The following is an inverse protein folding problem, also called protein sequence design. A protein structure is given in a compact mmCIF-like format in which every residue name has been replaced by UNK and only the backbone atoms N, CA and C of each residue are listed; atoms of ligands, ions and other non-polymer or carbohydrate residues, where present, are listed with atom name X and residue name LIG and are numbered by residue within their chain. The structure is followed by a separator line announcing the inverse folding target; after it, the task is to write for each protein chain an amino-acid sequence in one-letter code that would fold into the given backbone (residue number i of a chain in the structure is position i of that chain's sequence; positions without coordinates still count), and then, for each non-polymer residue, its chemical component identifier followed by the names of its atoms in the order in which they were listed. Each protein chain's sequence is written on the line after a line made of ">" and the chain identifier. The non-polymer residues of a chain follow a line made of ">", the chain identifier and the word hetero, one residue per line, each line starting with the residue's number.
data_IF_218365339197
#
_entry.id   IF_218365339197
#
_cell.length_a   1.000
_cell.length_b   1.000
_cell.length_c   1.000
_cell.angle_alpha   90.00
_cell.angle_beta   90.00
_cell.angle_gamma   90.00
#
_symmetry.space_group_name_H-M   'P 1'
#
loop_
_entity.id
_entity.type
_entity.pdbx_description
1 polymer ?
#
# COMPACT_ATOMS: atom_id res chain seq x y z
N UNK A 1 -2.86 49.94 -13.20
CA UNK A 1 -2.80 48.94 -13.65
C UNK A 1 -2.48 47.58 -12.83
N UNK A 2 -3.60 46.56 -12.86
CA UNK A 2 -4.39 45.35 -11.64
C UNK A 2 -2.46 44.35 -12.24
N UNK A 3 -1.91 44.00 -10.93
CA UNK A 3 -1.32 42.88 -10.92
C UNK A 3 -1.58 41.96 -11.02
N UNK A 4 -1.30 40.51 -12.11
CA UNK A 4 -1.41 39.27 -12.05
C UNK A 4 -0.86 38.64 -10.80
N UNK A 5 -2.00 38.18 -9.66
CA UNK A 5 -1.15 37.23 -8.96
C UNK A 5 -1.50 35.74 -9.53
N UNK A 6 -0.22 35.34 -10.35
CA UNK A 6 -0.13 33.69 -10.64
C UNK A 6 -0.24 32.82 -9.36
N UNK A 7 -1.15 32.42 -9.00
CA UNK A 7 -1.50 31.66 -8.14
C UNK A 7 -1.25 30.34 -8.61
N UNK A 8 0.24 29.62 -7.62
CA UNK A 8 0.72 28.55 -8.32
C UNK A 8 -0.49 26.92 -8.56
N UNK A 9 -0.64 26.39 -9.51
CA UNK A 9 -1.00 25.18 -9.32
C UNK A 9 -1.45 24.35 -8.24
N UNK A 10 -2.48 24.61 -7.52
CA UNK A 10 -3.16 23.82 -6.55
C UNK A 10 -2.80 22.40 -7.25
N UNK A 11 -1.45 21.53 -7.17
CA UNK A 11 -1.56 20.05 -7.02
C UNK A 11 -2.10 19.16 -5.97
N UNK A 12 -3.86 19.33 -6.64
CA UNK A 12 -4.93 18.27 -6.21
C UNK A 12 -4.78 17.19 -6.93
N UNK A 13 -3.93 16.30 -6.58
CA UNK A 13 -3.93 14.87 -6.62
C UNK A 13 -5.33 14.40 -7.05
N UNK A 14 -5.53 14.14 -8.90
CA UNK A 14 -6.94 14.01 -9.37
C UNK A 14 -7.56 12.71 -9.26
N UNK A 15 -8.99 12.81 -8.79
CA UNK A 15 -9.81 11.83 -8.55
C UNK A 15 -9.69 9.80 -8.95
N UNK A 16 -8.45 10.20 -10.16
CA UNK A 16 -7.92 9.14 -10.74
C UNK A 16 -7.00 8.15 -9.45
N UNK A 17 -6.29 9.40 -8.64
CA UNK A 17 -5.28 8.70 -8.19
C UNK A 17 -6.03 8.19 -6.85
N UNK A 18 -6.99 8.27 -6.36
CA UNK A 18 -7.84 7.78 -5.40
C UNK A 18 -8.39 6.77 -6.16
N UNK A 19 -8.90 6.64 -7.06
CA UNK A 19 -9.35 5.17 -7.95
C UNK A 19 -7.78 3.99 -8.09
N UNK A 20 -7.03 4.24 -8.39
CA UNK A 20 -6.17 3.50 -8.69
C UNK A 20 -5.08 3.12 -6.84
N UNK A 21 -5.19 3.68 -6.10
CA UNK A 21 -4.91 3.47 -4.57
C UNK A 21 -5.91 2.35 -4.45
N UNK A 22 -6.93 2.68 -4.48
CA UNK A 22 -8.28 1.68 -4.12
C UNK A 22 -7.73 0.45 -4.83
N UNK A 23 -7.96 0.30 -6.19
CA UNK A 23 -7.69 -0.78 -7.08
C UNK A 23 -5.83 -1.58 -6.29
N UNK A 24 -5.21 -0.83 -5.90
CA UNK A 24 -3.68 -1.23 -5.77
C UNK A 24 -3.90 -2.04 -4.30
N UNK A 25 -4.65 -1.57 -3.37
CA UNK A 25 -5.21 -2.19 -2.38
C UNK A 25 -5.72 -3.04 -2.26
N UNK A 26 -6.51 -3.06 -3.11
CA UNK A 26 -7.72 -4.66 -3.15
C UNK A 26 -6.59 -5.90 -3.80
N UNK A 27 -5.99 -5.38 -4.74
CA UNK A 27 -5.03 -6.66 -5.40
C UNK A 27 -3.83 -7.17 -4.13
N UNK A 28 -3.47 -6.37 -3.19
CA UNK A 28 -2.52 -6.76 -1.94
C UNK A 28 -3.02 -7.44 -1.52
N UNK A 29 -4.63 -6.69 -0.58
CA UNK A 29 -5.46 -7.63 0.23
C UNK A 29 -5.49 -9.07 -0.27
N UNK A 30 -5.84 -9.19 -1.28
CA UNK A 30 -6.43 -10.54 -1.72
C UNK A 30 -4.83 -11.30 -2.20
N UNK A 31 -3.63 -10.63 -2.76
CA UNK A 31 -2.08 -11.29 -2.12
C UNK A 31 -2.28 -12.04 -1.10
N UNK A 32 -2.00 -10.83 0.12
CA UNK A 32 -1.94 -11.67 1.50
C UNK A 32 -2.96 -12.36 1.94
N UNK A 33 -4.41 -12.51 1.49
CA UNK A 33 -5.51 -13.77 2.11
C UNK A 33 -4.67 -14.52 1.32
N UNK A 34 -4.37 -14.89 -0.06
CA UNK A 34 -3.75 -15.92 -0.96
C UNK A 34 -2.82 -16.97 -0.46
N UNK A 35 -1.83 -15.67 0.39
CA UNK A 35 -0.50 -16.54 1.33
C UNK A 35 -0.72 -16.53 2.82
N UNK A 36 -2.34 -16.41 3.33
CA UNK A 36 -2.89 -17.02 4.51
C UNK A 36 -2.15 -15.82 5.49
N UNK A 37 -2.14 -14.70 4.85
CA UNK A 37 -2.01 -13.30 5.72
C UNK A 37 -2.88 -12.01 5.49
N UNK A 38 -2.94 -11.56 6.93
CA UNK A 38 -4.46 -10.73 7.01
C UNK A 38 -3.68 -8.98 6.86
N UNK A 39 -4.31 -8.71 5.41
CA UNK A 39 -4.00 -6.98 5.60
C UNK A 39 -5.27 -5.96 5.64
N UNK A 40 -5.11 -4.98 6.55
CA UNK A 40 -5.81 -4.33 7.21
C UNK A 40 -4.95 -3.23 6.94
N UNK A 41 -6.10 -1.79 6.47
CA UNK A 41 -5.93 -0.58 6.39
C UNK A 41 -6.67 0.23 7.37
N UNK A 42 -5.68 1.45 8.32
CA UNK A 42 -6.52 2.12 8.92
C UNK A 42 -6.15 3.41 8.45
N UNK A 43 -6.90 4.75 7.78
CA UNK A 43 -7.14 5.61 7.44
C UNK A 43 -6.92 6.32 8.76
N UNK A 44 -5.60 7.33 8.43
CA UNK A 44 -5.31 8.56 9.57
C UNK A 44 -5.54 9.76 8.54
N UNK A 45 -5.49 10.98 9.58
CA UNK A 45 -5.24 12.16 8.78
C UNK A 45 -4.41 12.48 7.74
N UNK A 46 -3.41 12.15 8.12
CA UNK A 46 -1.95 12.14 6.73
C UNK A 46 -1.67 10.92 5.87
N UNK A 47 -2.59 10.24 5.84
CA UNK A 47 -2.47 9.22 5.00
C UNK A 47 -3.08 8.02 5.31
N UNK A 48 -2.93 6.64 5.17
CA UNK A 48 -3.25 5.31 5.15
C UNK A 48 -2.36 4.66 6.29
N UNK A 49 -2.69 3.68 7.30
CA UNK A 49 -1.58 2.66 8.17
C UNK A 49 -2.24 1.64 7.30
N UNK A 50 -0.85 0.79 7.03
CA UNK A 50 -1.19 -1.22 6.47
C UNK A 50 -0.89 -1.69 7.97
N UNK A 51 -1.55 -2.63 8.15
CA UNK A 51 -1.15 -3.42 9.19
C UNK A 51 -1.02 -5.04 8.58
N UNK A 52 -0.04 -5.67 8.13
CA UNK A 52 0.00 -7.25 7.79
C UNK A 52 0.27 -7.79 8.71
N UNK A 53 -0.55 -8.89 8.82
CA UNK A 53 -0.17 -10.02 9.95
C UNK A 53 -0.16 -11.26 9.61
N UNK A 54 0.80 -12.24 9.67
CA UNK A 54 0.97 -13.41 9.21
C UNK A 54 0.21 -15.02 10.11
N UNK A 55 -0.30 -15.54 9.26
CA UNK A 55 -0.44 -16.63 10.07
C UNK A 55 -0.28 -17.37 11.32
N UNK A 56 1.40 -17.23 11.68
CA UNK A 56 1.68 -16.87 13.03
C UNK A 56 1.37 -15.90 14.20
N UNK A 57 0.82 -14.78 13.78
CA UNK A 57 0.45 -13.88 14.66
C UNK A 57 1.16 -12.60 14.82
N UNK A 58 2.23 -12.68 13.76
CA UNK A 58 3.15 -11.47 14.00
C UNK A 58 2.38 -10.33 13.11
N UNK A 59 2.41 -9.24 13.38
CA UNK A 59 1.99 -8.31 12.87
C UNK A 59 3.31 -6.99 12.53
N UNK A 60 3.02 -6.75 11.38
CA UNK A 60 3.74 -5.30 10.41
C UNK A 60 3.01 -4.49 10.03
N UNK A 61 3.53 -2.76 10.55
CA UNK A 61 2.34 -2.10 10.82
C UNK A 61 3.87 -1.28 9.63
N UNK A 62 3.36 -0.75 8.31
CA UNK A 62 3.55 -0.24 7.40
C UNK A 62 2.72 0.95 6.63
N UNK A 63 3.54 1.90 6.37
CA UNK A 63 3.29 3.33 5.97
C UNK A 63 2.75 3.16 4.64
N UNK A 64 3.26 2.45 3.88
CA UNK A 64 2.73 2.70 2.23
C UNK A 64 2.78 1.43 1.85
N UNK A 65 1.82 1.22 0.95
CA UNK A 65 1.28 -0.03 -0.10
C UNK A 65 2.67 -0.87 -0.73
N UNK A 66 3.56 0.44 -1.29
CA UNK A 66 4.85 -0.61 -2.02
C UNK A 66 5.57 -1.42 -1.03
N UNK A 67 5.40 -1.24 0.29
CA UNK A 67 5.67 -2.08 1.14
C UNK A 67 5.60 -3.30 1.91
N UNK A 68 3.82 -2.96 1.32
CA UNK A 68 3.29 -4.16 1.47
C UNK A 68 3.90 -4.94 0.86
N UNK A 69 3.86 -4.64 -1.00
CA UNK A 69 3.83 -5.12 -1.57
C UNK A 69 5.18 -5.82 -1.68
N UNK A 70 6.30 -5.36 -1.32
CA UNK A 70 7.95 -6.13 -1.16
C UNK A 70 7.46 -6.82 0.42
N UNK A 71 6.90 -7.00 1.27
CA UNK A 71 6.51 -7.90 2.39
C UNK A 71 5.91 -8.98 1.90
N UNK A 72 4.92 -8.71 0.52
CA UNK A 72 3.95 -9.82 0.27
C UNK A 72 5.07 -10.64 -0.83
N UNK A 73 5.84 -10.06 -1.45
CA UNK A 73 6.49 -10.53 -2.45
C UNK A 73 7.88 -11.06 -1.84
N UNK A 74 8.87 -10.55 -0.71
CA UNK A 74 9.71 -11.21 -0.44
C UNK A 74 9.30 -12.26 0.48
N UNK A 75 7.92 -12.99 0.80
CA UNK A 75 7.34 -14.22 1.55
C UNK A 75 8.72 -15.26 0.62
N UNK A 76 9.39 -16.14 1.52
CA UNK A 76 9.82 -16.92 0.45
C UNK A 76 9.62 -17.80 0.42
N UNK A 77 9.23 -18.19 -0.84
CA UNK A 77 8.57 -19.64 -1.47
C UNK A 77 8.98 -20.67 -0.45
N UNK A 78 8.54 -21.46 0.23
CA UNK A 78 9.22 -22.64 1.22
C UNK A 78 9.67 -23.47 0.02
N UNK A 79 9.12 -23.24 -1.65
CA UNK A 79 9.03 -24.59 -2.21
C UNK A 79 10.21 -23.96 -3.12
N UNK A 80 10.72 -22.84 -3.13
CA UNK A 80 11.78 -22.71 -4.28
C UNK A 80 13.56 -22.88 -3.22
N UNK A 81 14.21 -24.38 -3.97
CA UNK A 81 15.49 -24.41 -3.29
C UNK A 81 16.17 -22.97 -3.55
N UNK A 82 17.43 -22.61 -2.95
CA UNK A 82 18.22 -21.92 -3.48
C UNK A 82 19.14 -22.01 -4.81
N UNK A 83 18.28 -21.05 -5.12
CA UNK A 83 19.45 -21.34 -6.93
C UNK A 83 21.03 -21.36 -6.31
N UNK A 84 21.78 -22.65 -6.60
CA UNK A 84 23.37 -22.94 -6.57
C UNK A 84 24.10 -22.17 -7.37
#
# INVERSE_FOLDING_TARGET
>A
MKGRFTRPPRRTRGPEFAHQARSAWEDARWKAARQGWSLDRERRFLGAVYTLTDPNGHTTILSELAEVHRALGQSPNPDLPPAA
#
